data_IF_184196319571
#
_entry.id   IF_184196319571
#
_cell.length_a   1.000
_cell.length_b   1.000
_cell.length_c   1.000
_cell.angle_alpha   90.00
_cell.angle_beta   90.00
_cell.angle_gamma   90.00
#
_symmetry.space_group_name_H-M   'P 1'
#
loop_
_entity.id
_entity.type
_entity.pdbx_description
1 polymer ?
#
# COMPACT_ATOMS: atom_id res chain seq x y z
N UNK A 1 29.40 -10.13 32.08
CA UNK A 1 27.89 -9.70 32.37
C UNK A 1 27.16 -10.45 31.24
N UNK A 2 26.39 -11.42 31.45
CA UNK A 2 25.68 -12.22 30.13
C UNK A 2 24.22 -11.76 30.36
N UNK A 3 24.12 -11.04 29.42
CA UNK A 3 22.61 -10.11 29.45
C UNK A 3 21.58 -11.60 29.12
N UNK A 4 21.74 -12.54 29.67
CA UNK A 4 20.36 -13.45 29.10
C UNK A 4 19.50 -12.49 28.59
N UNK A 5 19.11 -12.37 27.22
CA UNK A 5 17.70 -12.41 26.68
C UNK A 5 16.84 -13.20 26.99
N UNK A 6 16.19 -13.39 28.07
CA UNK A 6 14.94 -13.99 28.25
C UNK A 6 14.04 -13.23 28.25
N UNK A 7 13.29 -13.44 26.95
CA UNK A 7 12.24 -13.00 26.61
C UNK A 7 10.77 -13.29 27.67
N UNK A 8 10.64 -11.93 28.69
CA UNK A 8 9.77 -12.23 29.41
C UNK A 8 8.76 -12.01 28.70
N UNK A 9 7.38 -12.07 29.81
CA UNK A 9 6.16 -11.82 29.40
C UNK A 9 6.06 -10.78 29.01
N UNK A 10 6.39 -9.76 29.72
CA UNK A 10 6.43 -8.04 29.32
C UNK A 10 6.60 -8.23 27.98
N UNK A 11 7.59 -8.73 26.90
CA UNK A 11 8.19 -8.12 25.99
C UNK A 11 7.08 -8.92 25.05
N UNK A 12 7.00 -10.02 25.06
CA UNK A 12 5.55 -10.72 24.42
C UNK A 12 4.14 -9.93 24.18
N UNK A 13 4.26 -9.18 25.52
CA UNK A 13 3.02 -8.26 25.63
C UNK A 13 2.89 -7.09 25.06
N UNK A 14 3.99 -6.42 25.16
CA UNK A 14 4.28 -5.32 24.35
C UNK A 14 4.39 -5.36 22.63
N UNK A 15 5.22 -6.34 22.50
CA UNK A 15 5.11 -6.63 21.38
C UNK A 15 3.86 -6.65 20.76
N UNK A 16 3.00 -7.93 21.29
CA UNK A 16 1.70 -8.20 20.67
C UNK A 16 0.98 -6.76 20.49
N UNK A 17 0.89 -6.18 21.18
CA UNK A 17 0.20 -4.59 21.16
C UNK A 17 0.12 -3.83 20.27
N UNK A 18 1.81 -3.68 20.25
CA UNK A 18 2.21 -2.86 19.13
C UNK A 18 2.12 -3.48 17.18
N UNK A 19 1.77 -4.65 17.79
CA UNK A 19 1.72 -5.74 16.19
C UNK A 19 0.31 -5.24 15.85
N UNK A 20 -0.64 -5.67 16.85
CA UNK A 20 -2.36 -5.73 16.87
C UNK A 20 -2.61 -3.78 16.21
N UNK A 21 -2.03 -2.83 16.62
CA UNK A 21 -2.07 -1.65 16.59
C UNK A 21 -1.51 -1.52 15.02
N UNK A 22 -0.08 -2.19 14.68
CA UNK A 22 0.04 -1.84 13.36
C UNK A 22 -0.87 -2.45 12.14
N UNK A 23 -1.33 -3.60 12.42
CA UNK A 23 -2.30 -4.17 11.59
C UNK A 23 -3.24 -3.09 11.14
N UNK A 24 -3.81 -2.91 12.37
CA UNK A 24 -5.15 -2.18 12.22
C UNK A 24 -4.51 -0.13 11.32
N UNK A 25 -3.56 0.00 11.72
CA UNK A 25 -2.70 1.25 11.42
C UNK A 25 -2.70 0.86 9.72
N UNK A 26 -2.37 0.40 9.22
CA UNK A 26 -2.45 -0.60 8.27
C UNK A 26 -3.55 -0.09 7.59
N UNK A 27 -4.52 -1.21 8.07
CA UNK A 27 -6.07 -1.15 7.89
C UNK A 27 -6.83 0.12 6.93
N UNK A 28 -6.23 1.09 8.43
CA UNK A 28 -6.77 2.26 8.51
C UNK A 28 -6.26 2.96 7.19
N UNK A 29 -4.89 3.09 6.98
CA UNK A 29 -4.38 3.92 6.06
C UNK A 29 -4.63 3.86 4.67
N UNK A 30 -4.69 2.19 4.73
CA UNK A 30 -4.75 1.61 2.70
C UNK A 30 -6.07 1.89 2.72
N UNK A 31 -7.09 1.63 3.47
CA UNK A 31 -8.51 2.15 3.43
C UNK A 31 -8.91 3.85 2.53
N UNK A 32 -7.77 5.06 3.46
CA UNK A 32 -7.89 6.21 3.17
C UNK A 32 -7.30 6.63 1.85
N UNK A 33 -5.98 6.09 1.40
CA UNK A 33 -5.40 5.98 0.44
C UNK A 33 -5.89 5.59 -0.51
N UNK A 34 -6.93 4.41 -0.53
CA UNK A 34 -7.49 3.45 -1.76
C UNK A 34 -8.94 4.44 -1.93
N UNK A 35 -9.87 4.45 -1.11
CA UNK A 35 -10.64 5.81 -1.22
C UNK A 35 -10.05 7.26 -1.72
N UNK A 36 -9.00 8.03 -1.81
CA UNK A 36 -8.57 8.83 -2.16
C UNK A 36 -8.10 9.14 -3.59
N UNK A 37 -7.35 7.92 -3.75
CA UNK A 37 -6.52 7.69 -4.99
C UNK A 37 -6.83 6.88 -6.06
N UNK A 38 -7.02 5.53 -5.24
CA UNK A 38 -7.13 4.34 -6.17
C UNK A 38 -8.75 4.38 -6.97
N UNK A 39 -9.86 4.80 -5.90
CA UNK A 39 -11.31 4.84 -6.67
C UNK A 39 -11.20 5.67 -7.73
N UNK A 40 -10.15 7.06 -7.72
CA UNK A 40 -10.72 7.97 -8.62
C UNK A 40 -10.26 7.68 -9.69
N UNK A 41 -9.21 7.28 -9.85
CA UNK A 41 -8.49 6.49 -10.85
C UNK A 41 -9.38 5.56 -11.79
N UNK A 42 -9.30 4.56 -10.62
CA UNK A 42 -11.03 4.13 -11.56
C UNK A 42 -11.85 4.34 -12.18
N UNK A 43 -12.81 5.13 -11.31
CA UNK A 43 -13.89 5.37 -12.24
C UNK A 43 -13.13 6.43 -13.27
N UNK A 44 -12.26 7.31 -13.69
CA UNK A 44 -11.58 7.93 -14.60
C UNK A 44 -11.42 6.59 -15.67
N UNK A 45 -10.79 5.61 -15.89
CA UNK A 45 -10.61 4.41 -16.67
C UNK A 45 -12.22 3.59 -17.36
N UNK A 46 -12.68 3.92 -16.02
CA UNK A 46 -14.84 3.52 -17.02
C UNK A 46 -14.82 4.45 -17.20
N UNK A 47 -14.89 5.71 -17.18
CA UNK A 47 -15.39 7.08 -17.91
C UNK A 47 -14.43 7.63 -19.33
N UNK A 48 -13.72 7.22 -19.26
CA UNK A 48 -12.62 8.03 -20.26
C UNK A 48 -12.37 6.78 -21.69
N UNK A 49 -11.79 5.54 -20.76
CA UNK A 49 -11.60 4.08 -21.57
C UNK A 49 -12.69 3.25 -21.71
N UNK A 50 -14.00 3.04 -21.19
CA UNK A 50 -14.75 2.23 -21.00
C UNK A 50 -14.23 0.75 -20.46
N UNK A 51 -13.42 0.91 -19.82
CA UNK A 51 -12.84 -0.41 -19.14
C UNK A 51 -13.95 -1.31 -18.52
N UNK A 52 -13.74 -2.48 -18.75
CA UNK A 52 -14.40 -3.87 -18.61
C UNK A 52 -14.30 -4.28 -16.48
N UNK A 53 -15.21 -4.45 -16.35
CA UNK A 53 -15.25 -4.85 -15.01
C UNK A 53 -14.16 -5.54 -14.73
N UNK A 54 -14.10 -6.94 -15.33
CA UNK A 54 -12.68 -7.53 -14.83
C UNK A 54 -11.40 -6.43 -15.13
N UNK A 55 -11.13 -6.12 -15.69
CA UNK A 55 -9.72 -5.17 -16.11
C UNK A 55 -9.94 -4.03 -15.05
N UNK A 56 -11.00 -3.58 -14.41
CA UNK A 56 -10.94 -2.71 -12.98
C UNK A 56 -10.72 -3.43 -12.19
N UNK A 57 -11.28 -4.78 -11.69
CA UNK A 57 -10.50 -5.16 -10.49
C UNK A 57 -9.53 -5.81 -10.55
N UNK A 58 -8.64 -6.16 -12.24
CA UNK A 58 -6.90 -6.35 -12.03
C UNK A 58 -6.23 -5.19 -11.32
N UNK A 59 -7.14 -4.47 -12.11
CA UNK A 59 -5.87 -2.71 -11.70
C UNK A 59 -5.95 -2.63 -10.41
N UNK A 60 -7.43 -2.55 -9.81
CA UNK A 60 -7.96 -2.30 -8.40
C UNK A 60 -6.29 -3.55 -7.07
N UNK A 61 -6.67 -4.52 -7.71
CA UNK A 61 -5.83 -5.73 -7.22
C UNK A 61 -4.68 -5.40 -7.27
N UNK A 62 -3.64 -4.97 -8.10
CA UNK A 62 -2.14 -5.13 -8.85
C UNK A 62 -1.68 -3.59 -7.91
N UNK A 63 -3.19 -2.34 -7.98
CA UNK A 63 -2.62 -1.47 -7.23
C UNK A 63 -2.31 -1.42 -6.02
N UNK A 64 -3.04 -2.50 -5.07
CA UNK A 64 -2.87 -2.82 -3.83
C UNK A 64 -1.73 -3.08 -2.99
N UNK A 65 -0.54 -3.58 -3.65
CA UNK A 65 0.80 -3.87 -2.84
C UNK A 65 1.65 -2.64 -3.11
N UNK A 66 1.62 -1.90 -3.92
CA UNK A 66 1.82 -0.07 -3.84
C UNK A 66 1.45 0.84 -2.60
N UNK A 67 0.07 0.82 -2.52
CA UNK A 67 -0.66 1.84 -1.31
C UNK A 67 -0.03 1.10 -0.13
N UNK A 68 -0.06 -0.42 0.31
CA UNK A 68 0.45 -1.11 1.35
C UNK A 68 1.89 -0.57 1.94
N UNK A 69 2.72 -0.80 0.49
CA UNK A 69 4.13 -0.16 0.86
C UNK A 69 4.27 1.10 1.50
N UNK A 70 3.63 2.04 1.04
CA UNK A 70 3.67 3.81 1.49
C UNK A 70 2.63 3.91 2.93
N UNK A 71 1.94 2.87 3.28
CA UNK A 71 1.40 2.90 4.37
C UNK A 71 2.09 2.51 5.58
N UNK A 72 3.68 1.41 5.17
CA UNK A 72 4.03 0.83 6.41
C UNK A 72 4.91 2.00 7.26
N UNK A 73 5.64 2.46 7.05
CA UNK A 73 6.07 3.98 8.13
C UNK A 73 5.35 4.68 8.61
N UNK A 74 4.06 4.68 8.17
CA UNK A 74 3.10 5.93 8.62
C UNK A 74 2.43 4.82 10.18
N UNK A 75 1.93 3.51 9.40
CA UNK A 75 1.33 2.56 10.26
C UNK A 75 2.13 2.03 11.48
N UNK A 76 3.46 1.86 11.40
CA UNK A 76 4.77 2.14 12.53
C UNK A 76 4.61 2.98 13.80
N UNK A 77 4.42 4.16 12.90
CA UNK A 77 4.39 5.35 13.55
C UNK A 77 3.25 5.78 14.91
N UNK A 78 2.19 5.25 14.04
CA UNK A 78 0.40 5.35 14.54
C UNK A 78 0.49 4.49 15.45
N UNK A 79 0.83 3.04 15.14
CA UNK A 79 1.04 2.03 16.21
C UNK A 79 1.91 2.15 17.67
N UNK A 80 2.74 3.02 17.42
CA UNK A 80 3.95 3.26 18.31
C UNK A 80 2.93 3.97 19.20
N UNK A 81 2.24 5.19 18.94
CA UNK A 81 1.61 6.17 19.49
C UNK A 81 0.43 6.04 19.79
N UNK A 82 -0.37 4.84 19.58
CA UNK A 82 -1.59 4.13 19.93
C UNK A 82 -1.44 3.20 21.16
N UNK A 83 -0.23 2.82 21.11
CA UNK A 83 0.27 1.76 21.94
C UNK A 83 0.81 1.92 22.98
N UNK A 84 1.65 3.40 23.04
CA UNK A 84 2.40 3.84 24.27
C UNK A 84 1.08 4.96 24.78
N UNK A 85 0.51 5.31 24.07
CA UNK A 85 -0.98 6.19 24.54
C UNK A 85 -1.36 5.84 25.52
N UNK A 86 -2.20 4.45 25.05
CA UNK A 86 -2.59 3.95 25.32
C UNK A 86 -1.83 3.31 27.11
N UNK A 87 -0.72 2.33 26.99
CA UNK A 87 -0.33 1.97 28.06
C UNK A 87 0.11 3.06 29.02
N UNK A 88 0.35 4.48 28.71
CA UNK A 88 0.43 5.63 29.57
C UNK A 88 -0.66 6.05 30.24
N UNK A 89 -1.78 6.17 29.74
CA UNK A 89 -3.26 6.65 29.86
C UNK A 89 -3.68 5.14 31.23
N UNK A 90 -3.27 4.30 30.94
CA UNK A 90 -3.68 2.96 32.18
C UNK A 90 -2.78 2.80 32.90
N UNK A 91 -2.32 4.03 33.60
CA UNK A 91 -0.99 4.10 33.96
C UNK A 91 0.11 2.86 33.82
N UNK A 92 0.19 1.81 33.34
CA UNK A 92 0.95 0.80 33.30
C UNK A 92 2.62 0.99 32.99
N UNK A 93 2.48 2.26 32.39
CA UNK A 93 4.36 2.04 32.02
C UNK A 93 4.73 2.55 33.57
N UNK A 94 3.94 3.64 34.29
CA UNK A 94 4.18 3.99 35.30
C UNK A 94 4.25 2.80 36.52
N UNK A 95 3.37 1.80 36.83
CA UNK A 95 3.55 0.58 37.40
C UNK A 95 4.53 -0.31 37.18
N UNK A 96 5.07 -0.55 35.51
CA UNK A 96 6.41 -0.91 35.40
C UNK A 96 7.85 0.44 35.48
N UNK A 97 7.85 0.86 35.38
CA UNK A 97 8.75 1.89 36.50
C UNK A 97 9.09 1.49 37.52
N UNK A 98 7.48 2.05 38.47
CA UNK A 98 8.02 1.42 40.12
C UNK A 98 8.23 0.32 40.21
N UNK A 99 7.79 -0.85 39.60
CA UNK A 99 8.92 -1.95 39.67
C UNK A 99 10.04 -1.85 39.39
N UNK A 100 10.70 -1.20 38.69
CA UNK A 100 12.57 -0.64 38.35
C UNK A 100 12.90 -1.07 37.01
N UNK A 101 11.71 -1.38 35.92
CA UNK A 101 11.96 -1.58 34.84
C UNK A 101 12.51 -0.28 34.02
N UNK A 102 13.50 -0.32 33.53
CA UNK A 102 13.79 0.80 32.67
C UNK A 102 12.90 1.52 31.37
N UNK A 103 13.13 2.50 31.24
CA UNK A 103 12.46 2.91 29.87
C UNK A 103 12.71 2.07 28.70
N UNK A 104 14.25 2.30 28.57
CA UNK A 104 14.40 1.71 27.32
C UNK A 104 14.13 -0.17 27.22
N UNK A 105 13.96 -0.62 28.32
CA UNK A 105 13.36 -2.27 27.94
C UNK A 105 12.01 -2.45 27.57
N UNK A 106 11.22 -1.23 28.31
CA UNK A 106 9.49 -1.24 27.41
C UNK A 106 9.81 -0.84 26.18
N UNK A 107 10.59 0.23 26.02
CA UNK A 107 10.59 0.74 24.22
C UNK A 107 11.20 -0.49 22.83
N UNK A 108 12.39 -1.44 24.17
CA UNK A 108 13.08 -2.14 23.00
C UNK A 108 11.95 -3.26 21.86
N UNK A 109 10.93 -3.94 22.45
CA UNK A 109 9.88 -4.73 21.35
C UNK A 109 9.43 -4.15 20.19
N UNK A 110 9.02 -2.85 20.77
CA UNK A 110 9.03 -1.88 19.72
C UNK A 110 9.80 -1.37 18.33
N UNK A 111 11.28 -0.98 19.17
CA UNK A 111 11.96 -0.84 18.05
C UNK A 111 11.94 -1.84 17.32
N UNK A 112 12.27 -3.27 18.20
CA UNK A 112 12.61 -4.36 17.44
C UNK A 112 11.71 -5.06 16.10
N UNK A 113 10.40 -4.55 16.38
CA UNK A 113 8.78 -4.57 15.80
C UNK A 113 9.20 -3.53 14.34
N UNK A 114 9.50 -2.07 14.61
CA UNK A 114 10.32 -1.52 13.74
C UNK A 114 11.55 -1.77 12.31
N UNK A 115 12.06 -2.49 13.36
CA UNK A 115 13.51 -3.10 12.35
C UNK A 115 12.98 -4.03 11.77
N UNK A 116 11.97 -4.77 12.22
CA UNK A 116 11.74 -5.93 11.19
C UNK A 116 10.53 -5.15 10.10
N UNK A 117 9.63 -4.22 10.57
CA UNK A 117 8.61 -3.97 9.76
C UNK A 117 9.23 -3.13 8.82
N UNK A 118 10.69 -2.22 9.17
CA UNK A 118 11.49 -1.73 7.67
C UNK A 118 12.14 -2.74 7.34
N UNK A 119 12.70 -3.88 7.83
CA UNK A 119 13.37 -5.11 6.56
C UNK A 119 12.55 -5.33 5.41
N UNK A 120 11.20 -5.65 6.68
CA UNK A 120 10.54 -6.31 5.69
C UNK A 120 9.47 -5.61 4.78
N UNK A 121 9.25 -4.48 4.60
CA UNK A 121 9.29 -3.00 3.66
C UNK A 121 10.62 -3.01 2.28
N UNK A 122 11.62 -3.27 2.89
CA UNK A 122 12.60 -2.88 2.06
C UNK A 122 12.52 -4.44 0.90
N UNK A 123 11.90 -5.86 2.00
CA UNK A 123 11.76 -6.76 1.03
C UNK A 123 10.90 -7.39 -0.19
N UNK A 124 9.55 -6.72 0.68
CA UNK A 124 8.27 -6.10 -0.13
C UNK A 124 8.70 -5.36 -1.55
N UNK A 125 9.33 -3.72 -1.20
CA UNK A 125 9.70 -3.18 -2.25
C UNK A 125 10.51 -3.82 -3.24
N UNK A 126 11.30 -4.76 -2.81
CA UNK A 126 12.41 -5.55 -3.85
C UNK A 126 11.60 -6.27 -4.57
N UNK A 127 10.54 -7.32 -4.29
CA UNK A 127 9.94 -8.65 -4.87
C UNK A 127 8.48 -8.35 -5.45
N UNK A 128 7.45 -7.36 -4.26
CA UNK A 128 6.65 -7.71 -4.68
C UNK A 128 5.67 -6.39 -5.41
N UNK A 129 6.47 -5.08 -5.16
CA UNK A 129 5.88 -3.59 -6.06
C UNK A 129 6.06 -4.06 -7.50
N UNK A 130 7.26 -4.54 -7.86
CA UNK A 130 7.78 -4.50 -9.38
C UNK A 130 6.73 -5.24 -9.92
N UNK A 131 6.53 -6.72 -9.50
CA UNK A 131 5.86 -7.59 -10.36
C UNK A 131 4.66 -6.97 -10.47
N UNK A 132 3.32 -6.27 -9.60
CA UNK A 132 2.51 -5.87 -8.62
C UNK A 132 2.48 -4.71 -10.07
N UNK A 133 3.26 -3.65 -10.37
CA UNK A 133 3.19 -2.71 -11.12
C UNK A 133 3.59 -3.37 -13.02
N UNK A 134 4.44 -4.17 -13.35
CA UNK A 134 4.77 -4.83 -14.47
C UNK A 134 3.23 -5.02 -14.61
N UNK A 135 2.58 -6.46 -13.68
CA UNK A 135 1.24 -6.29 -14.21
C UNK A 135 0.12 -5.18 -14.39
N UNK A 136 0.25 -4.12 -13.61
CA UNK A 136 -0.72 -3.08 -13.75
C UNK A 136 -1.06 -2.92 -15.12
N UNK A 137 0.85 -2.08 -15.38
CA UNK A 137 0.85 -1.51 -16.59
C UNK A 137 0.53 -2.49 -17.91
N UNK A 138 0.48 -3.95 -17.83
CA UNK A 138 0.61 -4.85 -18.93
C UNK A 138 -0.82 -4.69 -18.84
N UNK A 139 -1.67 -4.38 -18.00
CA UNK A 139 -3.83 -4.36 -17.85
C UNK A 139 -4.30 -2.80 -18.69
N UNK A 140 -2.99 -1.94 -18.23
CA UNK A 140 -3.93 -0.64 -18.37
C UNK A 140 -3.35 -0.71 -20.46
N UNK A 141 -2.04 -0.71 -20.52
CA UNK A 141 -1.62 -0.84 -22.21
C UNK A 141 -2.00 -1.98 -23.15
N UNK A 142 -2.13 -3.23 -22.58
CA UNK A 142 -3.35 -3.98 -23.48
C UNK A 142 -4.54 -4.19 -23.25
N UNK A 143 -5.32 -3.70 -22.32
CA UNK A 143 -6.84 -3.97 -21.93
C UNK A 143 -7.08 -2.90 -22.23
N UNK A 144 -6.67 -1.57 -21.84
CA UNK A 144 -6.99 -0.68 -21.95
C UNK A 144 -7.01 0.31 -23.07
N UNK A 145 -5.84 0.62 -23.31
CA UNK A 145 -5.16 1.52 -24.04
C UNK A 145 -5.19 1.47 -25.39
N UNK A 146 -4.53 0.01 -25.45
CA UNK A 146 -4.73 -1.38 -26.61
C UNK A 146 -6.35 -1.34 -27.05
N UNK A 147 -7.17 -1.00 -27.07
CA UNK A 147 -8.62 -1.30 -27.25
C UNK A 147 -9.41 0.20 -27.46
N UNK A 148 -8.59 1.04 -27.16
CA UNK A 148 -8.83 2.50 -27.28
C UNK A 148 -8.44 2.97 -28.82
N UNK A 149 -6.98 2.34 -28.88
CA UNK A 149 -6.46 2.45 -30.06
C UNK A 149 -6.49 1.65 -31.31
N UNK A 150 -7.23 0.90 -31.33
CA UNK A 150 -7.90 0.22 -32.07
C UNK A 150 -9.51 0.85 -32.72
N UNK A 151 -10.37 1.59 -31.63
CA UNK A 151 -11.44 2.15 -31.67
C UNK A 151 -10.94 3.87 -32.43
N UNK A 152 -10.09 3.98 -32.12
CA UNK A 152 -9.81 5.11 -32.57
C UNK A 152 -9.33 5.06 -34.46
N UNK A 153 -8.34 4.06 -34.85
CA UNK A 153 -8.11 3.63 -35.81
C UNK A 153 -9.04 3.22 -37.14
N UNK A 154 -9.92 2.54 -36.52
CA UNK A 154 -11.32 2.48 -37.06
C UNK A 154 -12.21 3.61 -37.26
N UNK A 155 -12.48 4.45 -36.40
CA UNK A 155 -12.98 5.89 -36.96
C UNK A 155 -11.97 6.57 -37.68
N UNK A 156 -10.82 6.80 -37.92
CA UNK A 156 -10.28 7.35 -38.75
C UNK A 156 -9.91 7.17 -40.45
N UNK A 157 -10.07 5.30 -40.41
CA UNK A 157 -10.46 4.92 -41.30
C UNK A 157 -11.38 4.58 -41.84
N UNK A 158 -12.90 4.96 -41.79
CA UNK A 158 -13.74 4.97 -42.06
C UNK A 158 -14.22 6.48 -42.51
N UNK A 159 -13.75 7.35 -41.72
CA UNK A 159 -13.71 8.99 -42.47
C UNK A 159 -12.89 9.01 -43.94
N UNK A 160 -12.00 7.82 -43.66
CA UNK A 160 -11.38 8.77 -45.45
C UNK A 160 -12.20 7.58 -46.60
N UNK A 161 -12.86 6.81 -46.50
CA UNK A 161 -13.34 6.02 -47.22
C UNK A 161 -14.29 6.84 -48.37
N UNK A 162 -14.82 7.54 -47.16
CA UNK A 162 -16.10 8.31 -47.65
C UNK A 162 -15.90 9.28 -48.87
N UNK A 163 -14.54 9.94 -48.55
CA UNK A 163 -14.17 10.68 -49.86
C UNK A 163 -13.35 10.41 -51.16
N UNK A 164 -13.03 9.59 -51.38
CA UNK A 164 -12.27 9.14 -52.61
C UNK A 164 -11.15 10.06 -53.12
N UNK A 165 -10.68 10.61 -52.54
CA UNK A 165 -9.08 10.87 -52.31
C UNK A 165 -8.18 10.97 -50.92
N UNK A 166 -7.02 10.08 -51.37
CA UNK A 166 -5.98 10.08 -50.46
C UNK A 166 -4.98 11.47 -50.57
N UNK A 167 -5.46 12.19 -49.22
CA UNK A 167 -4.64 13.30 -48.74
C UNK A 167 -4.30 13.48 -47.73
N UNK A 168 -2.71 13.00 -47.44
CA UNK A 168 -1.66 13.48 -46.89
C UNK A 168 -2.00 11.95 -45.27
N UNK A 169 -1.49 11.41 -44.66
CA UNK A 169 -1.02 10.86 -43.84
C UNK A 169 -0.19 11.75 -42.52
N UNK A 170 -1.21 12.60 -41.81
CA UNK A 170 -0.11 13.44 -40.80
C UNK A 170 -0.35 12.31 -39.33
N UNK A 171 0.74 12.05 -39.30
CA UNK A 171 0.87 11.62 -37.85
C UNK A 171 0.75 12.58 -36.70
N UNK A 172 -0.22 12.64 -35.72
CA UNK A 172 0.17 13.18 -34.44
C UNK A 172 -0.45 12.53 -33.21
#
# INVERSE_FOLDING_TARGET
>A
ERMHLKIRILDKYIFREVFLSFLFAICAFSAVFIGSGTLFRIAQYITDYGASLPSVIKIFVFSLPGVVMWTFPMSMLLASLLTFGRLSSSSEITAMKSCGIGFGRIAAPAILLGFLVSVGAILFNEHVVPRANTAYRNVIYYEIEGNSGMKSQEHVIIKEIEGGKIKRLVYA
#
